data_IF_606663895632
#
_entry.id   IF_606663895632
#
_cell.length_a   1.000
_cell.length_b   1.000
_cell.length_c   1.000
_cell.angle_alpha   90.00
_cell.angle_beta   90.00
_cell.angle_gamma   90.00
#
_symmetry.space_group_name_H-M   'P 1'
#
loop_
_entity.id
_entity.type
_entity.pdbx_description
1 polymer ?
#
# COMPACT_ATOMS: atom_id res chain seq x y z
N UNK A 1 0.78 -21.70 5.18
CA UNK A 1 2.17 -21.13 5.61
C UNK A 1 2.90 -19.74 4.73
N UNK A 2 3.43 -18.92 5.27
CA UNK A 2 3.84 -17.78 5.33
C UNK A 2 5.58 -17.81 5.29
N UNK A 3 5.77 -17.20 3.95
CA UNK A 3 7.43 -17.32 4.00
C UNK A 3 7.54 -16.21 3.55
N UNK A 4 8.87 -15.87 4.72
CA UNK A 4 9.96 -14.13 4.08
C UNK A 4 10.69 -14.78 3.37
N UNK A 5 10.41 -13.30 2.48
CA UNK A 5 11.25 -13.03 1.24
C UNK A 5 11.91 -12.28 0.95
N UNK A 6 13.02 -11.61 0.75
CA UNK A 6 13.93 -10.55 0.19
C UNK A 6 13.66 -10.15 -1.69
N UNK A 7 13.37 -9.30 -2.10
CA UNK A 7 13.33 -9.05 -3.26
C UNK A 7 14.17 -7.69 -3.70
N UNK A 8 15.36 -7.90 -4.07
CA UNK A 8 16.45 -6.90 -4.61
C UNK A 8 16.33 -5.97 -5.69
N UNK A 9 15.38 -6.50 -6.45
CA UNK A 9 14.87 -5.63 -7.79
C UNK A 9 13.44 -5.74 -8.08
N UNK A 10 12.85 -5.15 -7.02
CA UNK A 10 11.39 -4.72 -6.16
C UNK A 10 10.84 -4.31 -7.83
N UNK A 11 9.69 -4.63 -7.57
CA UNK A 11 8.62 -4.29 -8.58
C UNK A 11 8.50 -3.19 -8.60
N UNK A 12 8.07 -2.48 -9.58
CA UNK A 12 6.75 -1.13 -9.51
C UNK A 12 5.95 -0.95 -8.57
N UNK A 13 6.38 0.46 -7.30
CA UNK A 13 5.38 0.37 -6.85
C UNK A 13 4.25 1.37 -6.79
N UNK A 14 2.41 1.41 -6.90
CA UNK A 14 2.24 2.40 -7.17
C UNK A 14 0.95 2.50 -5.73
N UNK A 15 1.62 3.84 -5.20
CA UNK A 15 0.90 4.24 -3.82
C UNK A 15 -0.03 5.73 -3.82
N UNK A 16 -0.19 5.99 -2.58
CA UNK A 16 -0.66 7.37 -2.26
C UNK A 16 -1.32 8.31 -3.03
N UNK A 17 -2.59 7.04 -3.83
CA UNK A 17 -4.15 7.47 -3.83
C UNK A 17 -4.66 8.09 -2.99
N UNK A 18 -4.86 9.84 -3.30
CA UNK A 18 -5.88 10.64 -2.24
C UNK A 18 -6.87 10.99 -3.28
N UNK A 19 -8.32 11.10 -2.61
CA UNK A 19 -9.25 11.75 -3.06
C UNK A 19 -9.52 12.54 -1.99
N UNK A 20 -9.68 14.26 -2.50
CA UNK A 20 -10.67 15.21 -1.70
C UNK A 20 -11.68 14.46 -0.95
N UNK A 21 -12.24 14.75 0.50
CA UNK A 21 -13.42 14.46 1.03
C UNK A 21 -14.04 14.96 -0.08
N UNK A 22 -14.58 16.25 -0.33
CA UNK A 22 -15.55 16.19 -1.00
C UNK A 22 -15.78 15.87 -2.49
N UNK A 23 -15.23 15.37 -2.85
CA UNK A 23 -15.13 14.73 -4.29
C UNK A 23 -15.37 13.07 -4.26
N UNK A 24 -15.19 12.77 -2.69
CA UNK A 24 -15.33 11.35 -2.28
C UNK A 24 -16.95 10.57 -2.86
N UNK A 25 -17.04 10.22 -3.53
CA UNK A 25 -18.54 9.61 -3.72
C UNK A 25 -19.49 10.47 -4.61
N UNK A 26 -18.32 10.93 -5.52
CA UNK A 26 -19.02 11.89 -6.87
C UNK A 26 -19.26 10.97 -8.02
N UNK A 27 -20.58 11.47 -8.48
CA UNK A 27 -20.85 10.26 -9.75
C UNK A 27 -19.80 10.22 -10.76
N UNK A 28 -19.18 10.91 -11.26
CA UNK A 28 -17.60 10.49 -12.15
C UNK A 28 -17.05 9.78 -11.33
N UNK A 29 -16.69 9.38 -10.36
CA UNK A 29 -16.09 8.18 -10.09
C UNK A 29 -14.15 8.51 -9.87
N UNK A 30 -14.24 9.95 -9.25
CA UNK A 30 -12.83 10.62 -9.61
C UNK A 30 -11.45 9.43 -9.20
N UNK A 31 -11.43 8.91 -7.80
CA UNK A 31 -11.16 7.86 -7.75
C UNK A 31 -10.38 6.87 -8.66
N UNK A 32 -11.36 6.70 -9.34
CA UNK A 32 -11.21 5.19 -10.30
C UNK A 32 -10.89 6.06 -11.57
N UNK A 33 -11.17 7.58 -11.87
CA UNK A 33 -10.27 7.73 -13.44
C UNK A 33 -8.91 8.25 -12.64
N UNK A 34 -8.50 8.90 -11.08
CA UNK A 34 -6.99 8.61 -11.01
C UNK A 34 -6.34 7.65 -11.02
N UNK A 35 -6.90 6.31 -10.61
CA UNK A 35 -6.47 5.23 -10.56
C UNK A 35 -6.07 4.63 -11.94
N UNK A 36 -7.47 4.62 -12.84
CA UNK A 36 -6.41 4.64 -14.31
C UNK A 36 -5.15 5.59 -14.86
N UNK A 37 -5.35 6.71 -14.88
CA UNK A 37 -4.58 7.97 -15.49
C UNK A 37 -3.01 7.25 -15.14
N UNK A 38 -2.67 6.77 -13.84
CA UNK A 38 -1.55 5.69 -13.88
C UNK A 38 -0.77 5.05 -14.38
N UNK A 39 -1.81 4.04 -14.68
CA UNK A 39 -1.72 2.75 -15.62
C UNK A 39 -1.76 3.41 -17.01
N UNK A 40 -2.04 4.35 -17.30
CA UNK A 40 -2.00 5.39 -19.21
C UNK A 40 -0.52 5.53 -18.93
N UNK A 41 -0.22 6.49 -17.75
CA UNK A 41 0.92 6.91 -17.59
C UNK A 41 1.86 5.62 -18.06
N UNK A 42 1.75 4.51 -16.86
CA UNK A 42 2.86 3.17 -16.90
C UNK A 42 3.05 2.79 -18.55
N UNK A 43 1.63 2.95 -19.37
CA UNK A 43 2.13 2.15 -20.01
C UNK A 43 2.21 2.85 -21.74
N UNK A 44 2.47 4.34 -21.33
CA UNK A 44 2.96 5.20 -22.17
C UNK A 44 4.24 5.46 -22.02
N UNK A 45 5.19 5.12 -20.61
CA UNK A 45 6.71 4.74 -20.70
C UNK A 45 7.13 3.77 -19.78
N UNK A 46 6.62 2.29 -20.22
CA UNK A 46 6.95 1.34 -20.25
C UNK A 46 8.57 1.06 -19.49
N UNK A 47 9.53 1.71 -20.32
CA UNK A 47 10.60 1.41 -20.09
C UNK A 47 11.19 1.71 -18.66
N UNK A 48 10.56 2.90 -18.28
CA UNK A 48 10.48 3.64 -17.14
C UNK A 48 10.46 2.83 -15.52
N UNK A 49 9.42 1.65 -16.15
CA UNK A 49 8.80 0.57 -14.98
C UNK A 49 9.18 -0.53 -15.37
N UNK A 50 9.04 -1.12 -14.31
CA UNK A 50 9.19 -2.99 -13.96
C UNK A 50 7.95 -3.90 -14.71
N UNK A 51 8.34 -4.86 -15.18
CA UNK A 51 7.29 -5.86 -15.28
C UNK A 51 6.17 -6.07 -14.68
N UNK A 52 6.54 -6.11 -13.11
CA UNK A 52 5.75 -6.34 -12.06
C UNK A 52 5.22 -5.42 -11.34
N UNK A 53 4.06 -5.07 -11.25
CA UNK A 53 3.23 -4.23 -9.74
C UNK A 53 2.62 -4.08 -8.94
N UNK A 54 3.36 -3.51 -7.87
CA UNK A 54 2.53 -3.85 -6.31
C UNK A 54 1.94 -2.49 -5.63
N UNK A 55 0.87 -2.68 -5.37
CA UNK A 55 0.28 -1.60 -4.48
C UNK A 55 -0.22 -2.11 -3.00
N UNK A 56 0.47 -1.30 -2.18
CA UNK A 56 0.26 -1.65 -1.04
C UNK A 56 -0.57 -1.26 -0.13
N UNK A 57 -1.55 -1.61 0.37
CA UNK A 57 -2.77 -1.75 1.53
C UNK A 57 -2.59 -1.58 2.91
N UNK A 58 -2.88 -0.17 3.57
CA UNK A 58 -2.91 -0.30 4.85
C UNK A 58 -4.38 -1.57 5.16
N UNK A 59 -3.80 -2.44 6.39
CA UNK A 59 -4.27 -3.32 7.13
C UNK A 59 -5.81 -2.59 7.37
N UNK A 60 -7.07 -3.24 7.70
CA UNK A 60 -8.22 -2.70 7.91
C UNK A 60 -7.67 -3.15 9.96
N UNK A 61 -8.16 -1.68 10.06
CA UNK A 61 -8.25 -1.10 11.75
C UNK A 61 -9.81 -1.65 12.05
N UNK A 62 -9.26 -2.37 13.24
CA UNK A 62 -10.53 -2.01 13.94
C UNK A 62 -11.09 -1.45 15.12
N UNK A 63 -12.36 -0.76 15.73
CA UNK A 63 -12.43 0.44 16.23
C UNK A 63 -11.69 0.71 17.09
N UNK A 64 -10.77 -0.21 17.59
CA UNK A 64 -9.75 0.01 18.45
C UNK A 64 -8.56 0.49 18.10
N UNK A 65 -7.95 0.80 16.45
CA UNK A 65 -6.87 1.12 16.03
C UNK A 65 -6.05 -0.06 15.51
N UNK A 66 -6.62 -1.09 15.76
CA UNK A 66 -5.60 -2.45 16.09
C UNK A 66 -5.94 -3.16 14.52
N UNK A 67 -4.77 -4.10 13.56
CA UNK A 67 -5.21 -4.41 12.95
C UNK A 67 -5.15 -6.14 13.42
N UNK A 68 -5.84 -6.49 12.74
CA UNK A 68 -5.84 -8.12 12.95
C UNK A 68 -5.07 -8.91 12.72
N UNK A 69 -4.85 -8.69 11.36
CA UNK A 69 -3.81 -9.74 10.80
C UNK A 69 -2.09 -8.92 11.35
N UNK A 70 -1.99 -7.76 11.78
CA UNK A 70 -0.73 -7.88 12.62
C UNK A 70 -0.34 -8.34 13.88
N UNK A 71 -1.94 -8.55 15.07
CA UNK A 71 -1.78 -9.25 15.75
C UNK A 71 -1.54 -10.52 15.57
N UNK A 72 -2.25 -11.29 14.67
CA UNK A 72 -2.20 -12.59 14.39
C UNK A 72 -0.95 -12.69 13.87
N UNK A 73 -0.41 -12.00 13.33
CA UNK A 73 1.08 -13.01 12.68
C UNK A 73 1.92 -11.35 13.05
N UNK A 74 2.21 -10.75 12.30
CA UNK A 74 3.65 -9.39 13.26
C UNK A 74 3.69 -9.27 14.36
N UNK A 75 3.14 -9.13 15.37
CA UNK A 75 3.70 -9.06 16.68
C UNK A 75 4.16 -10.25 17.26
N UNK A 76 3.65 -11.46 16.70
CA UNK A 76 4.63 -12.33 17.31
C UNK A 76 5.56 -12.44 16.76
N UNK A 77 6.28 -11.74 15.72
CA UNK A 77 7.78 -11.79 15.20
C UNK A 77 8.42 -10.98 15.80
N UNK A 78 7.88 -9.49 16.24
CA UNK A 78 8.39 -8.26 15.93
C UNK A 78 8.21 -7.67 17.48
N UNK A 79 7.15 -8.24 18.55
CA UNK A 79 6.56 -7.78 19.54
C UNK A 79 6.03 -6.56 19.69
N UNK A 80 6.33 -5.49 18.67
CA UNK A 80 5.46 -4.43 18.00
C UNK A 80 4.11 -4.73 18.40
N UNK A 81 3.24 -3.67 18.50
CA UNK A 81 2.31 -3.31 18.05
C UNK A 81 2.08 -3.18 16.76
N UNK A 82 1.09 -2.29 15.55
CA UNK A 82 1.45 -2.22 14.36
C UNK A 82 1.86 -1.02 14.05
N UNK A 83 1.54 0.07 14.94
CA UNK A 83 2.11 1.44 14.56
C UNK A 83 3.50 1.46 15.08
N UNK A 84 3.96 0.66 16.27
CA UNK A 84 5.27 0.48 16.63
C UNK A 84 6.16 0.36 15.66
N UNK A 85 5.91 -0.27 14.71
CA UNK A 85 6.36 -1.10 13.28
C UNK A 85 6.68 -0.26 12.48
N UNK A 86 4.73 0.53 11.89
CA UNK A 86 4.98 1.20 10.73
C UNK A 86 6.03 2.64 11.25
N UNK A 87 5.54 3.31 12.49
CA UNK A 87 6.74 4.50 12.95
C UNK A 87 8.33 4.03 12.44
N UNK A 88 8.78 2.75 12.65
CA UNK A 88 10.03 2.04 12.77
C UNK A 88 10.38 1.69 10.44
N UNK A 89 9.38 1.41 10.15
CA UNK A 89 9.61 1.48 8.77
C UNK A 89 10.07 2.70 8.09
N UNK A 90 8.84 3.93 8.71
CA UNK A 90 9.08 4.78 8.16
C UNK A 90 10.50 5.87 8.26
N UNK A 91 10.92 6.12 9.89
CA UNK A 91 12.07 6.26 10.05
C UNK A 91 13.54 5.96 9.73
N UNK A 92 13.29 4.74 8.94
CA UNK A 92 14.16 4.19 8.41
C UNK A 92 14.38 3.72 6.84
N UNK A 93 13.67 4.85 6.21
CA UNK A 93 13.71 5.37 5.22
C UNK A 93 14.75 5.94 4.58
#
# INVERSE_FOLDING_TARGET
TLTLGYDTDGPTEIGALVVDPDYRNHPSRVGRQIAFVRFLYVAGHRARFKSRVIAELLPPLNKRGLSPLWEAVGRRFTSMDYWEADMLCSNNK
#
